data_IF_813985475342
#
_entry.id   IF_813985475342
#
_cell.length_a   1.000
_cell.length_b   1.000
_cell.length_c   1.000
_cell.angle_alpha   90.00
_cell.angle_beta   90.00
_cell.angle_gamma   90.00
#
_symmetry.space_group_name_H-M   'P 1'
#
loop_
_entity.id
_entity.type
_entity.pdbx_description
1 polymer ?
#
# COMPACT_ATOMS: atom_id res chain seq x y z
N UNK A 1 35.47 43.63 -34.98
CA UNK A 1 34.92 42.72 -33.75
C UNK A 1 34.90 41.39 -33.82
N UNK A 2 35.86 40.30 -33.43
CA UNK A 2 35.23 38.58 -34.15
C UNK A 2 35.41 38.08 -32.37
N UNK A 3 34.17 37.77 -31.95
CA UNK A 3 34.11 37.26 -31.27
C UNK A 3 35.06 35.55 -31.56
N UNK A 4 35.70 35.04 -30.11
CA UNK A 4 36.96 34.03 -30.08
C UNK A 4 36.41 33.51 -28.93
N UNK A 5 36.18 32.13 -29.28
CA UNK A 5 35.49 30.85 -28.72
C UNK A 5 36.43 31.04 -27.12
N UNK A 6 35.57 30.42 -26.36
CA UNK A 6 35.94 29.84 -24.94
C UNK A 6 35.80 28.30 -25.20
N UNK A 7 37.47 27.86 -25.25
CA UNK A 7 38.03 26.68 -25.10
C UNK A 7 37.91 26.24 -23.29
N UNK A 8 36.69 25.29 -22.95
CA UNK A 8 37.28 24.88 -21.51
C UNK A 8 37.72 23.45 -21.36
N UNK A 9 39.30 23.68 -21.03
CA UNK A 9 39.95 22.11 -20.47
C UNK A 9 39.65 22.41 -18.98
N UNK A 10 40.16 21.05 -18.66
CA UNK A 10 39.88 20.35 -16.44
C UNK A 10 38.39 19.63 -17.32
N UNK A 11 38.89 18.26 -16.95
CA UNK A 11 40.00 17.28 -17.30
C UNK A 11 39.23 15.96 -15.57
N UNK A 12 39.91 14.77 -16.58
CA UNK A 12 39.51 13.73 -16.15
C UNK A 12 39.75 13.62 -14.76
N UNK A 13 39.19 13.39 -13.19
CA UNK A 13 40.06 13.00 -12.39
C UNK A 13 39.08 12.00 -12.25
N UNK A 14 40.05 10.44 -12.79
CA UNK A 14 39.61 9.04 -12.54
C UNK A 14 39.73 8.71 -10.56
N UNK A 15 38.67 8.85 -10.38
CA UNK A 15 38.57 8.17 -9.34
C UNK A 15 38.74 6.98 -9.02
N UNK A 16 39.39 6.44 -8.57
CA UNK A 16 40.18 4.74 -8.82
C UNK A 16 39.56 4.41 -7.23
N UNK A 17 38.05 3.84 -7.33
CA UNK A 17 36.93 3.22 -6.48
C UNK A 17 37.48 1.22 -6.56
N UNK A 18 38.43 1.88 -6.00
CA UNK A 18 39.20 0.60 -5.76
C UNK A 18 38.18 -0.42 -4.70
N UNK A 19 36.84 -1.04 -5.42
CA UNK A 19 36.05 -2.37 -5.08
C UNK A 19 37.13 -3.29 -5.00
N UNK A 20 37.74 -3.55 -4.04
CA UNK A 20 38.61 -5.58 -4.13
C UNK A 20 37.26 -6.14 -3.71
N UNK A 21 37.15 -6.69 -4.98
CA UNK A 21 36.12 -8.12 -5.14
C UNK A 21 36.91 -8.99 -4.04
N UNK A 22 35.85 -9.38 -2.96
CA UNK A 22 36.40 -10.39 -2.02
C UNK A 22 36.73 -11.79 -2.84
N UNK A 23 38.09 -12.17 -2.65
CA UNK A 23 39.22 -13.49 -3.72
C UNK A 23 38.08 -14.43 -3.58
N UNK A 24 38.59 -14.89 -4.76
CA UNK A 24 37.44 -16.23 -4.85
C UNK A 24 37.92 -17.32 -4.28
N UNK A 25 37.24 -17.66 -3.09
CA UNK A 25 37.22 -18.71 -2.00
C UNK A 25 36.59 -20.16 -2.93
N UNK A 26 37.12 -20.93 -3.47
CA UNK A 26 36.88 -22.19 -4.18
C UNK A 26 35.67 -22.97 -3.43
N UNK A 27 35.02 -22.80 -4.03
CA UNK A 27 33.18 -23.22 -3.44
C UNK A 27 33.92 -24.59 -3.64
N UNK A 28 33.71 -24.84 -2.14
CA UNK A 28 33.29 -26.98 -1.92
C UNK A 28 31.98 -27.06 -2.63
N UNK A 29 31.60 -27.74 -3.90
CA UNK A 29 30.46 -27.82 -4.03
C UNK A 29 29.51 -28.20 -3.12
N UNK A 30 28.73 -27.24 -3.43
CA UNK A 30 27.49 -27.44 -2.35
C UNK A 30 27.06 -28.94 -2.74
N UNK A 31 26.23 -30.18 -2.15
CA UNK A 31 25.61 -30.94 -2.27
C UNK A 31 24.04 -30.38 -3.43
N UNK A 32 24.40 -31.60 -4.37
CA UNK A 32 23.80 -30.97 -5.54
C UNK A 32 22.38 -30.87 -5.57
N UNK A 33 21.97 -31.36 -4.55
CA UNK A 33 20.52 -31.47 -3.91
C UNK A 33 19.96 -29.82 -3.46
N UNK A 34 21.08 -29.14 -2.72
CA UNK A 34 21.03 -27.49 -2.46
C UNK A 34 20.70 -26.58 -3.18
N UNK A 35 21.00 -26.94 -4.48
CA UNK A 35 20.79 -25.74 -5.85
C UNK A 35 19.32 -25.77 -6.52
N UNK A 36 18.59 -27.45 -6.31
CA UNK A 36 17.37 -27.15 -6.21
C UNK A 36 16.53 -26.92 -5.28
N UNK A 37 17.05 -26.02 -3.74
CA UNK A 37 16.38 -25.69 -3.32
C UNK A 37 16.09 -24.27 -3.11
N UNK A 38 16.78 -23.66 -3.97
CA UNK A 38 16.97 -22.31 -4.02
C UNK A 38 17.40 -22.04 -5.26
N UNK A 39 16.18 -22.07 -6.26
CA UNK A 39 16.46 -21.55 -8.28
C UNK A 39 16.93 -20.27 -7.86
N UNK A 40 18.05 -19.71 -8.80
CA UNK A 40 18.23 -18.67 -9.09
C UNK A 40 18.82 -17.84 -8.01
N UNK A 41 19.31 -18.86 -6.98
CA UNK A 41 20.79 -18.67 -5.98
C UNK A 41 21.83 -19.06 -6.18
N UNK A 42 22.90 -18.41 -5.56
CA UNK A 42 24.64 -19.31 -5.35
C UNK A 42 24.89 -19.65 -4.19
N UNK A 43 24.96 -20.87 -3.30
CA UNK A 43 25.43 -20.99 -2.63
C UNK A 43 26.68 -20.07 -2.03
N UNK A 44 26.80 -19.39 -1.12
CA UNK A 44 28.09 -18.60 -0.36
C UNK A 44 28.38 -19.33 1.35
N UNK A 45 29.69 -19.35 1.55
CA UNK A 45 29.99 -19.80 2.78
C UNK A 45 30.10 -18.59 3.61
N UNK A 46 29.19 -18.49 4.46
CA UNK A 46 28.88 -17.20 5.19
C UNK A 46 29.07 -17.41 6.92
N UNK A 47 30.10 -17.76 7.27
CA UNK A 47 30.12 -17.53 8.92
C UNK A 47 29.11 -16.90 9.90
N UNK A 48 28.29 -17.20 11.10
CA UNK A 48 27.78 -16.40 12.13
C UNK A 48 27.82 -15.04 12.53
N UNK A 49 29.28 -15.05 12.46
CA UNK A 49 29.97 -13.41 13.21
C UNK A 49 30.22 -12.65 11.60
N UNK A 50 30.17 -13.12 10.40
CA UNK A 50 29.33 -12.19 9.78
C UNK A 50 28.30 -11.42 9.28
N UNK A 51 27.41 -12.66 9.72
CA UNK A 51 25.95 -12.30 9.10
C UNK A 51 25.58 -10.60 9.54
N UNK A 52 25.89 -9.91 10.53
CA UNK A 52 25.37 -8.39 10.51
C UNK A 52 25.88 -7.45 9.75
N UNK A 53 27.29 -7.85 9.23
CA UNK A 53 27.91 -7.16 8.27
C UNK A 53 27.89 -7.77 6.64
N UNK A 54 26.93 -8.31 6.46
CA UNK A 54 26.72 -9.14 4.79
C UNK A 54 25.64 -8.39 3.78
N UNK A 55 26.32 -7.79 3.25
CA UNK A 55 25.33 -6.32 2.49
C UNK A 55 24.60 -6.88 1.47
N UNK A 56 24.82 -8.17 0.96
CA UNK A 56 24.00 -8.98 -0.04
C UNK A 56 22.66 -9.14 -0.05
N UNK A 57 21.97 -9.15 -0.84
CA UNK A 57 20.38 -9.88 -0.42
C UNK A 57 20.51 -11.22 -0.18
N UNK A 58 20.57 -11.87 1.03
CA UNK A 58 20.17 -13.07 1.03
C UNK A 58 18.57 -13.87 0.89
N UNK A 59 18.42 -14.71 0.29
CA UNK A 59 17.15 -15.68 0.49
C UNK A 59 17.00 -17.08 1.98
N UNK A 60 18.56 -16.97 1.64
CA UNK A 60 18.49 -17.96 2.95
C UNK A 60 20.05 -18.26 3.82
N UNK A 61 19.94 -18.97 5.20
CA UNK A 61 21.32 -18.55 5.54
C UNK A 61 20.81 -20.25 6.82
N UNK A 62 21.83 -20.84 6.82
CA UNK A 62 21.36 -21.84 7.58
C UNK A 62 23.10 -22.11 8.89
N UNK A 63 22.99 -22.04 10.07
CA UNK A 63 23.96 -21.91 10.74
C UNK A 63 24.89 -23.09 11.10
N UNK A 64 24.53 -24.37 10.69
CA UNK A 64 25.31 -25.72 10.61
C UNK A 64 25.90 -25.47 9.94
N UNK A 65 25.52 -25.31 8.76
CA UNK A 65 26.34 -25.63 7.65
C UNK A 65 27.17 -24.43 7.41
N UNK A 66 27.03 -23.38 7.73
CA UNK A 66 27.91 -21.59 7.46
C UNK A 66 27.88 -21.63 5.97
N UNK A 67 26.51 -21.77 5.14
CA UNK A 67 26.13 -21.63 3.79
C UNK A 67 24.93 -20.17 3.98
N UNK A 68 25.04 -19.72 3.18
CA UNK A 68 24.16 -18.57 2.40
C UNK A 68 24.02 -18.99 1.05
N UNK A 69 22.35 -18.62 0.86
CA UNK A 69 21.78 -18.66 -0.55
C UNK A 69 21.53 -17.22 -1.04
N UNK A 70 22.52 -16.82 -1.86
CA UNK A 70 22.93 -15.15 -2.35
C UNK A 70 22.23 -15.24 -3.62
N UNK A 71 21.24 -14.42 -4.17
CA UNK A 71 20.75 -14.05 -5.27
C UNK A 71 21.43 -13.85 -6.12
N UNK A 72 21.89 -14.62 -7.09
CA UNK A 72 22.85 -14.59 -8.52
C UNK A 72 22.93 -13.60 -9.10
N UNK A 73 21.39 -12.81 -9.66
CA UNK A 73 21.74 -12.00 -10.42
C UNK A 73 20.72 -11.01 -10.01
N UNK A 74 21.19 -9.43 -9.55
CA UNK A 74 20.13 -8.75 -9.15
C UNK A 74 18.73 -8.59 -8.94
N UNK A 75 17.87 -8.65 -7.77
CA UNK A 75 16.74 -8.44 -7.98
C UNK A 75 16.48 -6.80 -8.81
N UNK A 76 15.85 -7.04 -9.73
CA UNK A 76 16.15 -5.68 -10.54
C UNK A 76 14.38 -5.09 -9.78
N UNK A 77 14.09 -3.66 -10.87
CA UNK A 77 12.85 -2.47 -10.02
C UNK A 77 11.52 -3.75 -10.32
N UNK A 78 11.40 -4.65 -11.06
CA UNK A 78 9.90 -5.39 -11.25
C UNK A 78 9.99 -5.72 -9.22
N UNK A 79 10.95 -6.35 -8.30
CA UNK A 79 10.34 -6.70 -6.94
C UNK A 79 9.79 -5.34 -6.16
N UNK A 80 10.88 -4.27 -6.04
CA UNK A 80 11.10 -3.44 -5.46
C UNK A 80 9.40 -2.65 -5.96
N UNK A 81 9.11 -2.56 -7.05
CA UNK A 81 8.09 -1.89 -7.45
C UNK A 81 6.98 -2.60 -6.89
N UNK A 82 6.87 -4.10 -7.55
CA UNK A 82 5.43 -4.67 -6.60
C UNK A 82 5.44 -4.92 -5.06
N UNK A 83 6.46 -4.96 -4.38
CA UNK A 83 6.34 -4.60 -2.89
C UNK A 83 5.72 -3.30 -2.85
N UNK A 84 6.61 -1.85 -2.87
CA UNK A 84 6.42 -0.81 -2.97
C UNK A 84 4.05 -0.72 -3.10
N UNK A 85 4.04 -1.07 -4.29
CA UNK A 85 2.80 -1.29 -4.71
C UNK A 85 1.36 -1.79 -3.95
N UNK A 86 2.28 -2.77 -3.03
CA UNK A 86 1.55 -3.54 -2.16
C UNK A 86 0.99 -2.39 -0.85
N UNK A 87 2.23 -1.83 -0.43
CA UNK A 87 2.41 -0.69 0.56
C UNK A 87 0.91 0.44 0.16
N UNK A 88 1.13 0.72 -1.07
CA UNK A 88 -0.13 1.51 -1.23
C UNK A 88 -1.34 1.43 -1.47
N UNK A 89 -1.49 -0.38 -1.63
CA UNK A 89 -2.98 -1.00 -1.54
C UNK A 89 -3.11 -1.24 -0.20
N UNK A 90 -2.52 -1.79 0.46
CA UNK A 90 -2.72 -1.85 2.11
C UNK A 90 -3.02 -0.37 2.69
N UNK A 91 -2.35 0.83 2.37
CA UNK A 91 -3.12 2.01 2.93
C UNK A 91 -4.35 2.36 2.54
N UNK A 92 -4.63 1.85 1.35
CA UNK A 92 -6.22 2.79 0.76
C UNK A 92 -7.16 1.77 1.32
N UNK A 93 -6.77 0.27 1.60
CA UNK A 93 -7.86 -0.66 2.58
C UNK A 93 -7.52 -0.22 3.84
N UNK A 94 -6.59 -0.04 4.62
CA UNK A 94 -6.83 0.91 5.67
C UNK A 94 -7.43 2.40 6.24
N UNK A 95 -7.24 3.09 4.90
CA UNK A 95 -8.47 4.41 5.03
C UNK A 95 -9.99 3.76 5.05
N UNK A 96 -10.32 2.89 3.99
CA UNK A 96 -11.43 2.39 4.05
C UNK A 96 -11.92 1.63 5.07
N UNK A 97 -11.34 0.70 5.83
CA UNK A 97 -11.34 0.20 6.66
C UNK A 97 -11.82 1.08 8.18
N UNK A 98 -10.64 1.93 8.25
CA UNK A 98 -10.44 2.43 9.63
C UNK A 98 -10.01 2.25 10.26
N UNK A 99 -8.58 1.41 10.22
CA UNK A 99 -7.66 0.80 11.20
C UNK A 99 -6.49 0.77 10.58
N UNK A 100 -5.27 1.20 11.12
CA UNK A 100 -3.81 0.91 10.14
C UNK A 100 -3.34 -0.44 9.76
N UNK A 101 -2.89 -0.36 8.75
CA UNK A 101 -2.44 -2.08 8.57
C UNK A 101 -0.72 -1.49 8.20
N UNK A 102 -0.42 -1.83 8.62
CA UNK A 102 1.60 -1.69 9.00
C UNK A 102 2.34 -2.80 8.18
N UNK A 103 3.22 -2.39 6.73
CA UNK A 103 4.19 -2.58 6.40
C UNK A 103 5.42 -2.84 6.98
N UNK A 104 6.25 -3.36 6.62
CA UNK A 104 7.70 -3.44 7.22
C UNK A 104 8.99 -3.82 6.09
N UNK A 105 8.33 -3.72 4.88
CA UNK A 105 9.41 -3.96 3.73
C UNK A 105 10.15 -4.99 3.50
N UNK A 106 11.08 -5.20 3.05
CA UNK A 106 11.46 -6.32 3.58
C UNK A 106 12.17 -6.45 4.63
N UNK A 107 11.77 -7.82 5.19
CA UNK A 107 12.49 -7.81 6.03
C UNK A 107 13.27 -9.84 6.69
N UNK A 108 14.14 -9.54 7.47
CA UNK A 108 14.97 -10.20 7.89
C UNK A 108 14.22 -11.47 8.94
N UNK A 109 13.67 -12.92 8.73
CA UNK A 109 13.08 -13.68 9.37
C UNK A 109 14.12 -14.86 10.05
N UNK A 110 14.41 -14.68 11.30
CA UNK A 110 15.45 -14.54 12.16
C UNK A 110 15.15 -15.81 13.46
N UNK A 111 15.77 -17.27 13.11
CA UNK A 111 15.56 -18.44 14.07
C UNK A 111 16.56 -18.37 14.82
N UNK A 112 16.20 -18.45 16.40
CA UNK A 112 17.55 -18.44 17.58
C UNK A 112 17.16 -19.95 18.02
N UNK A 113 18.66 -20.29 18.44
CA UNK A 113 19.00 -21.54 19.09
C UNK A 113 18.50 -21.58 20.57
N UNK A 114 18.69 -22.27 21.41
CA UNK A 114 18.46 -22.42 22.89
C UNK A 114 19.08 -21.13 23.63
N UNK A 115 20.34 -21.07 23.17
CA UNK A 115 21.56 -19.76 23.62
C UNK A 115 21.07 -18.75 22.73
N UNK A 116 20.08 -18.41 22.21
CA UNK A 116 20.13 -17.01 21.66
C UNK A 116 20.68 -16.85 20.64
N UNK A 117 21.50 -17.47 19.81
CA UNK A 117 22.31 -17.58 18.59
C UNK A 117 21.75 -17.50 17.60
N UNK A 118 21.92 -16.79 16.44
CA UNK A 118 21.12 -16.62 14.83
C UNK A 118 21.00 -18.34 14.58
N UNK A 119 20.53 -19.10 14.46
CA UNK A 119 20.49 -20.08 13.64
C UNK A 119 20.32 -20.28 12.11
N UNK A 120 19.15 -19.58 11.89
CA UNK A 120 18.75 -19.87 10.67
C UNK A 120 18.30 -18.41 10.50
N UNK A 121 18.48 -17.80 8.90
CA UNK A 121 17.86 -16.84 8.61
C UNK A 121 17.11 -16.43 7.21
N UNK A 122 16.09 -16.05 6.60
CA UNK A 122 15.66 -15.57 5.76
C UNK A 122 14.93 -14.29 5.18
N UNK A 123 15.09 -13.78 4.10
CA UNK A 123 14.71 -12.15 3.99
C UNK A 123 13.42 -12.80 3.41
N UNK A 124 12.33 -11.79 3.91
CA UNK A 124 10.68 -12.12 3.07
C UNK A 124 10.95 -10.38 2.08
N UNK A 125 10.03 -10.74 0.86
CA UNK A 125 9.80 -9.21 0.30
C UNK A 125 9.23 -8.31 0.69
N UNK A 126 7.77 -8.73 1.27
CA UNK A 126 7.16 -7.51 2.14
C UNK A 126 6.58 -8.28 3.02
N UNK A 127 5.94 -7.65 4.20
CA UNK A 127 5.41 -8.08 5.03
C UNK A 127 4.17 -7.67 6.16
N UNK A 128 3.33 -7.89 5.82
CA UNK A 128 1.94 -7.20 6.40
C UNK A 128 1.32 -7.40 7.61
N UNK A 129 0.90 -6.65 8.42
CA UNK A 129 0.08 -6.51 9.85
C UNK A 129 -1.24 -5.88 9.56
N UNK A 130 -1.85 -6.44 9.66
CA UNK A 130 -3.12 -6.14 9.66
C UNK A 130 -4.08 -5.58 10.65
N UNK A 131 -3.08 -5.98 12.42
CA UNK A 131 -3.67 -5.40 13.30
C UNK A 131 -2.48 -5.14 14.40
N UNK A 132 -1.61 -3.68 14.04
CA UNK A 132 -0.06 -3.81 14.45
C UNK A 132 -0.49 -3.28 16.06
N UNK A 133 -1.47 -2.80 16.21
CA UNK A 133 -1.59 -2.66 17.86
C UNK A 133 -1.76 -3.49 18.62
N UNK A 134 -1.89 -4.92 18.33
CA UNK A 134 -1.99 -6.60 19.03
C UNK A 134 -0.97 -6.98 18.83
N UNK A 135 0.21 -6.55 18.33
CA UNK A 135 1.64 -7.26 18.60
C UNK A 135 3.14 -6.49 18.76
N UNK A 136 3.43 -7.28 19.34
CA UNK A 136 4.99 -6.59 19.36
C UNK A 136 5.87 -6.50 18.21
N UNK A 137 5.61 -5.41 17.55
CA UNK A 137 6.31 -4.94 16.18
C UNK A 137 7.36 -5.35 15.93
N UNK A 138 8.57 -5.81 15.29
CA UNK A 138 10.26 -6.08 15.14
C UNK A 138 10.58 -4.73 14.80
N UNK A 139 11.51 -4.65 15.58
CA UNK A 139 12.93 -3.78 15.03
C UNK A 139 13.91 -4.34 13.87
N UNK A 140 13.78 -3.77 13.07
CA UNK A 140 14.79 -4.91 12.17
C UNK A 140 14.43 -5.92 12.17
N UNK A 141 14.77 -7.07 12.66
CA UNK A 141 14.29 -8.58 12.38
C UNK A 141 13.43 -9.10 13.54
N UNK A 142 12.66 -9.65 12.36
CA UNK A 142 11.13 -10.45 12.65
C UNK A 142 12.09 -12.29 13.75
N UNK A 143 12.56 -12.31 15.02
CA UNK A 143 11.96 -13.28 15.60
C UNK A 143 11.37 -14.23 15.40
N UNK A 144 11.69 -15.38 14.87
CA UNK A 144 10.26 -16.69 15.15
C UNK A 144 10.55 -17.31 16.18
N UNK A 145 9.31 -16.93 16.56
CA UNK A 145 9.00 -17.84 18.07
C UNK A 145 8.61 -16.47 19.69
N UNK A 146 9.19 -15.75 18.70
CA UNK A 146 9.32 -14.66 19.92
C UNK A 146 8.58 -13.25 19.57
N UNK A 147 8.55 -12.95 18.16
CA UNK A 147 7.32 -12.05 17.35
C UNK A 147 6.04 -12.60 17.11
N UNK A 148 5.18 -11.91 17.30
CA UNK A 148 3.68 -12.11 16.30
C UNK A 148 4.20 -12.44 15.12
N UNK A 149 3.83 -12.87 14.22
CA UNK A 149 4.05 -13.24 12.77
C UNK A 149 2.98 -12.21 12.12
N UNK A 150 3.23 -12.22 11.33
CA UNK A 150 2.51 -10.96 10.25
C UNK A 150 1.40 -11.58 9.51
N UNK A 151 0.17 -11.31 9.66
CA UNK A 151 -0.93 -11.79 8.85
C UNK A 151 -0.52 -12.05 7.51
N UNK A 152 0.25 -11.56 5.92
CA UNK A 152 0.34 -12.04 4.97
C UNK A 152 1.84 -11.43 4.92
N UNK A 153 2.90 -12.51 3.94
CA UNK A 153 4.26 -12.42 3.71
C UNK A 153 3.97 -12.59 1.88
N UNK A 154 4.55 -11.95 1.10
CA UNK A 154 4.59 -11.70 -0.15
C UNK A 154 6.20 -11.88 -0.51
N UNK A 155 6.35 -12.87 -1.74
CA UNK A 155 7.45 -13.05 -2.14
C UNK A 155 7.20 -12.95 -3.88
N UNK A 156 7.82 -12.35 -3.96
CA UNK A 156 8.13 -11.98 -6.06
C UNK A 156 8.66 -13.06 -6.59
N UNK A 157 8.31 -14.25 -7.52
CA UNK A 157 8.76 -15.05 -7.73
C UNK A 157 8.99 -14.27 -9.55
N UNK A 158 10.25 -14.04 -9.25
CA UNK A 158 10.51 -12.99 -10.96
C UNK A 158 11.79 -14.14 -11.23
N UNK A 159 13.18 -13.81 -10.42
CA UNK A 159 14.24 -14.28 -10.56
C UNK A 159 14.50 -15.81 -10.16
N UNK A 160 13.95 -15.72 -8.72
CA UNK A 160 14.00 -17.34 -7.76
C UNK A 160 12.46 -17.50 -7.47
N UNK A 161 13.21 -19.51 -7.67
CA UNK A 161 11.70 -20.12 -7.36
C UNK A 161 11.76 -20.39 -5.78
N UNK A 162 10.34 -19.22 -5.27
CA UNK A 162 10.41 -19.58 -4.09
C UNK A 162 9.85 -20.88 -3.23
N UNK A 163 9.21 -21.59 -3.91
CA UNK A 163 8.44 -22.97 -3.86
C UNK A 163 9.49 -23.87 -3.19
N UNK A 164 10.20 -24.67 -4.25
CA UNK A 164 11.04 -25.58 -3.77
C UNK A 164 11.48 -25.37 -1.96
N UNK A 165 12.45 -24.32 -1.67
CA UNK A 165 13.25 -23.72 -0.34
C UNK A 165 12.60 -23.08 0.51
N UNK A 166 11.66 -21.65 -0.26
CA UNK A 166 11.08 -21.00 0.86
C UNK A 166 10.07 -21.36 1.71
N UNK A 167 8.91 -21.84 0.84
CA UNK A 167 7.56 -22.01 0.97
C UNK A 167 7.58 -23.76 2.61
N UNK A 168 8.33 -24.21 2.20
CA UNK A 168 8.33 -24.92 3.14
C UNK A 168 9.21 -24.66 5.12
N UNK A 169 9.39 -23.68 4.85
CA UNK A 169 10.37 -23.08 5.51
C UNK A 169 8.81 -22.07 6.43
N UNK A 170 8.37 -21.05 5.56
CA UNK A 170 7.23 -21.10 6.03
C UNK A 170 6.19 -21.85 6.75
N UNK A 171 6.04 -22.71 6.14
CA UNK A 171 4.94 -23.53 6.73
C UNK A 171 5.75 -24.23 7.93
N UNK A 172 7.24 -24.37 8.15
CA UNK A 172 7.63 -24.81 9.31
C UNK A 172 7.52 -23.76 10.42
N UNK A 173 7.34 -22.63 10.06
CA UNK A 173 7.93 -21.44 11.36
C UNK A 173 6.10 -20.78 11.16
N UNK A 174 4.95 -21.23 10.90
CA UNK A 174 3.96 -21.06 11.03
C UNK A 174 2.99 -19.54 10.46
N UNK A 175 3.51 -19.24 9.62
CA UNK A 175 3.60 -17.99 8.68
C UNK A 175 1.68 -18.27 8.03
N UNK A 176 0.57 -17.47 8.68
CA UNK A 176 -0.39 -17.77 8.45
C UNK A 176 -0.98 -17.78 7.00
N UNK A 177 -0.31 -17.26 6.23
CA UNK A 177 -0.71 -16.37 4.84
C UNK A 177 0.47 -15.82 4.06
N UNK A 178 0.97 -16.92 2.71
CA UNK A 178 1.93 -16.42 1.83
C UNK A 178 1.44 -15.92 0.82
N UNK A 179 1.62 -15.35 0.30
CA UNK A 179 1.09 -14.54 -1.13
C UNK A 179 2.60 -14.90 -2.09
N UNK A 180 2.38 -15.70 -3.22
CA UNK A 180 3.65 -15.87 -4.62
C UNK A 180 3.13 -14.82 -5.86
N UNK A 181 4.24 -14.28 -5.88
CA UNK A 181 3.31 -12.87 -7.13
C UNK A 181 4.56 -13.54 -8.29
N UNK A 182 4.08 -13.98 -9.52
CA UNK A 182 4.50 -14.27 -10.37
C UNK A 182 4.51 -12.81 -11.26
N UNK A 183 5.47 -11.87 -11.74
CA UNK A 183 4.61 -10.50 -12.31
C UNK A 183 5.26 -11.23 -14.02
N UNK A 184 4.02 -10.39 -15.20
CA UNK A 184 4.75 -10.50 -15.85
C UNK A 184 6.23 -10.87 -16.79
N UNK A 185 6.73 -10.16 -16.46
CA UNK A 185 7.79 -10.26 -16.77
C UNK A 185 8.88 -11.44 -16.13
N UNK A 186 8.32 -11.80 -15.32
CA UNK A 186 8.88 -13.26 -14.88
C UNK A 186 8.04 -14.61 -15.11
N UNK A 187 7.14 -14.25 -16.15
CA UNK A 187 6.42 -15.20 -16.62
C UNK A 187 7.04 -16.24 -17.34
N UNK A 188 6.87 -17.32 -17.29
CA UNK A 188 7.36 -18.96 -17.81
C UNK A 188 6.53 -19.60 -18.39
N UNK A 189 6.70 -20.95 -19.03
CA UNK A 189 5.67 -21.92 -19.58
C UNK A 189 5.24 -22.75 -18.14
N UNK A 190 5.79 -22.71 -17.14
CA UNK A 190 6.05 -23.72 -16.10
C UNK A 190 5.65 -22.71 -15.17
N UNK A 191 5.54 -21.63 -15.15
CA UNK A 191 4.94 -20.21 -14.01
C UNK A 191 4.72 -18.89 -14.86
N UNK A 192 3.66 -19.44 -14.97
CA UNK A 192 2.33 -18.36 -15.63
C UNK A 192 2.52 -17.19 -14.39
N UNK A 193 1.82 -15.81 -15.22
CA UNK A 193 1.95 -14.47 -14.28
C UNK A 193 0.72 -15.47 -13.66
N UNK A 194 0.82 -14.48 -12.46
CA UNK A 194 -0.29 -14.73 -11.19
C UNK A 194 0.15 -14.63 -10.02
N UNK A 195 -1.14 -14.52 -8.86
CA UNK A 195 -0.36 -14.72 -7.72
C UNK A 195 -0.96 -16.21 -7.22
N UNK A 196 -0.16 -17.00 -6.42
CA UNK A 196 -0.62 -18.05 -5.65
C UNK A 196 -0.59 -17.69 -3.87
N UNK A 197 -2.18 -17.72 -3.44
CA UNK A 197 -2.33 -17.42 -2.23
C UNK A 197 -2.07 -18.63 -1.40
N UNK A 198 -1.69 -18.65 -0.34
CA UNK A 198 -0.78 -20.24 0.16
C UNK A 198 -1.18 -20.12 1.87
N UNK A 199 -2.54 -20.53 2.36
CA UNK A 199 -3.05 -20.36 3.66
C UNK A 199 -2.66 -21.48 3.79
N UNK A 200 -2.34 -21.18 5.58
CA UNK A 200 -1.55 -22.26 6.26
C UNK A 200 -3.22 -23.51 7.06
N UNK A 201 -3.14 -24.43 6.64
CA UNK A 201 -4.31 -24.91 7.51
C UNK A 201 -3.95 -26.84 7.37
N UNK A 202 -3.94 -26.69 8.80
CA UNK A 202 -3.28 -28.16 9.29
C UNK A 202 -1.59 -28.32 9.42
N UNK A 203 -1.23 -27.45 9.53
CA UNK A 203 0.12 -27.99 9.31
C UNK A 203 0.87 -28.14 8.13
N UNK A 204 0.13 -27.31 6.97
CA UNK A 204 0.70 -27.28 5.64
C UNK A 204 -0.22 -26.27 4.61
N UNK A 205 0.54 -25.51 3.58
CA UNK A 205 -0.05 -24.72 3.23
C UNK A 205 -1.30 -25.46 2.00
N UNK A 206 -2.50 -24.84 2.00
CA UNK A 206 -3.11 -25.18 0.74
C UNK A 206 -3.74 -23.66 -0.29
N UNK A 207 -3.74 -24.04 -1.28
CA UNK A 207 -3.65 -22.57 -2.37
C UNK A 207 -4.73 -22.51 -2.43
N UNK A 208 -5.46 -21.19 -2.06
CA UNK A 208 -6.95 -20.64 -1.97
C UNK A 208 -7.12 -19.57 -3.22
N UNK A 209 -8.03 -19.40 -3.65
CA UNK A 209 -8.67 -18.47 -4.72
C UNK A 209 -8.98 -16.68 -4.44
N UNK A 210 -8.88 -16.74 -3.15
CA UNK A 210 -9.54 -15.81 -2.06
C UNK A 210 -8.24 -15.73 -0.71
N UNK A 211 -7.61 -14.47 -0.64
CA UNK A 211 -7.15 -14.01 0.85
C UNK A 211 -8.03 -14.71 2.38
N UNK A 212 -7.61 -15.03 3.01
CA UNK A 212 -8.38 -15.05 4.15
C UNK A 212 -7.34 -14.38 4.98
N UNK A 213 -7.04 -13.16 4.71
CA UNK A 213 -6.09 -11.96 5.65
C UNK A 213 -7.16 -10.91 5.34
N UNK A 214 -7.31 -10.65 3.61
CA UNK A 214 -8.03 -10.03 2.78
C UNK A 214 -9.17 -10.36 2.40
N UNK A 215 -10.50 -10.34 2.83
CA UNK A 215 -11.49 -11.42 2.63
C UNK A 215 -12.03 -10.85 1.50
N UNK A 216 -12.62 -11.75 0.55
CA UNK A 216 -13.20 -11.63 -0.59
C UNK A 216 -12.13 -11.02 -1.78
N UNK A 217 -10.96 -10.92 -1.55
CA UNK A 217 -9.62 -10.18 -2.13
C UNK A 217 -9.11 -11.77 -3.31
N UNK A 218 -9.91 -11.85 -4.16
CA UNK A 218 -9.39 -12.99 -5.08
C UNK A 218 -7.82 -12.81 -5.85
N UNK A 219 -7.33 -13.91 -5.99
CA UNK A 219 -5.53 -14.07 -6.41
C UNK A 219 -5.49 -13.37 -7.47
N UNK A 220 -6.60 -12.96 -8.69
CA UNK A 220 -6.75 -12.41 -10.07
C UNK A 220 -6.88 -11.15 -9.91
N UNK A 221 -7.44 -10.61 -8.72
CA UNK A 221 -7.71 -9.24 -8.86
C UNK A 221 -6.41 -8.86 -7.77
N UNK A 222 -5.66 -9.49 -6.73
CA UNK A 222 -4.47 -9.32 -6.55
C UNK A 222 -3.32 -8.77 -6.84
N UNK A 223 -3.21 -9.96 -8.08
CA UNK A 223 -2.39 -9.71 -9.09
C UNK A 223 -2.40 -8.92 -9.82
N UNK A 224 -3.95 -8.36 -10.64
CA UNK A 224 -3.64 -7.00 -11.40
C UNK A 224 -3.51 -5.79 -10.19
N UNK A 225 -3.67 -6.07 -9.43
CA UNK A 225 -3.99 -4.81 -8.69
C UNK A 225 -2.46 -4.18 -8.17
N UNK A 226 -1.04 -5.43 -8.19
CA UNK A 226 -0.06 -5.53 -7.93
C UNK A 226 1.11 -5.15 -9.31
N UNK A 227 0.08 -5.57 -10.42
CA UNK A 227 0.86 -5.58 -11.51
C UNK A 227 0.38 -4.17 -12.91
N UNK A 228 -0.31 -3.47 -12.45
CA UNK A 228 -1.00 -1.85 -13.35
C UNK A 228 0.16 -1.22 -12.57
N UNK A 229 -0.30 -0.76 -13.80
CA UNK A 229 1.06 0.75 -13.67
C UNK A 229 0.58 1.95 -12.73
N UNK A 230 -0.66 2.03 -12.95
CA UNK A 230 -1.85 3.24 -12.15
C UNK A 230 -2.96 2.73 -11.34
N UNK A 231 -2.83 2.88 -10.74
CA UNK A 231 -4.44 2.29 -9.83
C UNK A 231 -5.72 2.47 -10.51
N UNK A 232 -6.37 1.43 -11.03
CA UNK A 232 -7.52 1.63 -12.07
C UNK A 232 -8.75 1.73 -11.11
N UNK A 233 -10.25 1.97 -11.73
CA UNK A 233 -11.29 2.27 -11.10
C UNK A 233 -11.63 1.22 -10.77
N UNK A 234 -11.36 -0.23 -11.48
CA UNK A 234 -11.75 -1.46 -11.62
C UNK A 234 -11.21 -1.94 -10.03
N UNK A 235 -10.04 -2.03 -10.06
CA UNK A 235 -8.52 -2.07 -8.66
C UNK A 235 -9.36 -1.44 -7.17
N UNK A 236 -9.84 0.07 -7.71
CA UNK A 236 -10.35 0.53 -6.50
C UNK A 236 -11.74 0.10 -6.28
N UNK A 237 -12.65 0.04 -6.89
CA UNK A 237 -13.73 -0.30 -6.35
C UNK A 237 -13.41 -1.83 -5.41
N UNK A 238 -12.53 -2.87 -5.89
CA UNK A 238 -12.01 -4.05 -4.96
C UNK A 238 -11.72 -3.38 -3.73
N UNK A 239 -10.05 -2.24 -3.81
CA UNK A 239 -9.78 -1.73 -2.44
C UNK A 239 -10.84 -1.19 -1.48
N UNK A 240 -11.80 -0.66 -2.41
CA UNK A 240 -13.08 -0.15 -1.37
C UNK A 240 -13.85 -1.30 -0.82
N UNK A 241 -14.59 -2.24 -1.50
CA UNK A 241 -14.94 -3.44 -1.19
C UNK A 241 -14.59 -4.35 -0.25
N UNK A 242 -13.43 -5.05 -0.39
CA UNK A 242 -12.32 -5.20 0.92
C UNK A 242 -12.14 -4.85 2.42
N UNK A 243 -11.67 -2.94 1.85
CA UNK A 243 -11.64 -2.39 3.11
C UNK A 243 -13.04 -2.04 3.76
N UNK A 244 -13.83 -1.78 3.38
CA UNK A 244 -15.26 -2.18 4.36
C UNK A 244 -15.70 -3.42 4.52
N UNK A 245 -15.42 -4.63 4.00
CA UNK A 245 -15.42 -5.82 4.46
C UNK A 245 -14.80 -6.18 5.53
N UNK A 246 -13.25 -6.15 5.94
CA UNK A 246 -12.43 -5.83 6.96
C UNK A 246 -13.51 -4.73 8.23
N UNK A 247 -13.44 -3.58 8.01
CA UNK A 247 -14.01 -2.32 8.75
C UNK A 247 -15.59 -3.05 9.61
N UNK A 248 -16.20 -3.56 8.88
CA UNK A 248 -17.41 -4.22 9.21
C UNK A 248 -17.47 -5.20 10.43
N UNK A 249 -15.99 -6.22 9.68
CA UNK A 249 -16.13 -6.86 10.85
C UNK A 249 -15.13 -6.97 11.74
N UNK A 250 -14.42 -5.39 12.19
CA UNK A 250 -13.99 -5.08 13.24
C UNK A 250 -15.22 -3.93 13.88
N UNK A 251 -16.03 -3.75 13.24
CA UNK A 251 -17.08 -2.58 14.16
C UNK A 251 -16.02 -1.26 14.01
N UNK A 252 -15.39 -0.84 12.52
CA UNK A 252 -14.75 0.12 12.33
C UNK A 252 -15.50 0.52 10.59
N UNK A 253 -14.99 1.49 10.36
CA UNK A 253 -15.07 1.99 8.62
C UNK A 253 -14.38 3.36 8.68
N UNK A 254 -14.68 3.89 7.62
CA UNK A 254 -13.98 5.53 7.21
C UNK A 254 -13.91 6.35 7.83
N UNK A 255 -15.46 7.12 8.49
CA UNK A 255 -15.19 7.61 9.73
C UNK A 255 -14.44 7.79 10.82
N UNK A 256 -13.70 6.50 11.19
CA UNK A 256 -13.18 6.34 12.41
C UNK A 256 -11.33 7.01 11.88
N UNK A 257 -11.03 7.26 10.45
CA UNK A 257 -9.58 7.40 9.81
C UNK A 257 -9.84 9.52 10.30
N UNK A 258 -9.08 9.82 10.74
CA UNK A 258 -8.72 11.44 11.05
C UNK A 258 -9.38 12.70 10.28
N UNK A 259 -8.99 11.93 9.00
CA UNK A 259 -8.41 12.69 7.73
C UNK A 259 -10.26 12.40 6.94
N UNK A 260 -10.71 11.30 6.71
CA UNK A 260 -11.61 10.94 6.42
C UNK A 260 -13.35 11.13 6.80
N UNK A 261 -13.18 11.29 8.45
CA UNK A 261 -13.81 12.15 9.51
C UNK A 261 -14.07 13.72 9.26
N UNK A 262 -12.90 14.21 9.20
CA UNK A 262 -13.09 15.75 8.96
C UNK A 262 -13.59 16.23 7.60
N UNK A 263 -13.41 15.48 6.16
CA UNK A 263 -13.66 15.89 5.17
C UNK A 263 -15.17 15.17 5.24
N UNK A 264 -15.63 14.26 5.78
CA UNK A 264 -17.38 13.92 5.90
C UNK A 264 -17.97 14.99 6.61
N UNK A 265 -17.09 15.83 8.07
CA UNK A 265 -17.98 16.64 8.23
C UNK A 265 -17.94 18.19 7.50
N UNK A 266 -17.13 18.41 6.88
CA UNK A 266 -16.92 19.66 6.10
C UNK A 266 -18.23 19.20 5.18
N UNK A 267 -18.24 17.41 4.35
CA UNK A 267 -18.81 17.78 3.47
C UNK A 267 -20.47 17.54 3.83
N UNK A 268 -21.06 17.27 5.01
CA UNK A 268 -21.92 17.72 5.98
C UNK A 268 -22.22 18.89 5.88
N UNK A 269 -21.32 19.62 6.41
CA UNK A 269 -21.64 20.76 6.95
C UNK A 269 -22.06 22.06 5.54
N UNK A 270 -21.24 21.91 3.99
CA UNK A 270 -21.57 22.19 3.01
C UNK A 270 -22.68 21.31 2.65
N UNK A 271 -22.97 20.45 2.22
CA UNK A 271 -24.42 20.16 2.10
C UNK A 271 -25.63 20.41 2.84
N UNK A 272 -25.73 20.58 4.31
CA UNK A 272 -26.55 21.22 4.83
C UNK A 272 -26.36 22.96 4.60
N UNK A 273 -25.72 23.53 4.39
CA UNK A 273 -25.70 25.06 3.71
C UNK A 273 -26.29 25.15 2.43
N UNK A 274 -25.89 24.47 1.57
CA UNK A 274 -26.48 24.38 0.24
C UNK A 274 -28.18 23.89 0.00
N UNK A 275 -28.27 23.26 1.16
CA UNK A 275 -29.62 22.77 1.47
C UNK A 275 -30.30 23.52 2.14
N UNK A 276 -30.37 24.64 3.13
CA UNK A 276 -30.72 25.65 3.51
C UNK A 276 -31.01 26.87 2.37
N UNK A 277 -29.87 27.02 1.93
CA UNK A 277 -29.78 28.03 0.45
C UNK A 277 -30.77 27.78 -0.33
N UNK A 278 -30.77 26.57 -1.29
CA UNK A 278 -32.15 26.03 -1.30
C UNK A 278 -33.21 26.53 -1.25
N UNK A 279 -33.68 26.37 0.12
CA UNK A 279 -35.39 25.81 1.02
C UNK A 279 -35.08 27.20 0.75
N UNK A 280 -34.52 28.24 1.47
CA UNK A 280 -34.48 29.57 1.67
C UNK A 280 -34.96 30.82 -0.22
N UNK A 281 -33.91 29.88 -0.46
CA UNK A 281 -34.39 30.96 -2.44
C UNK A 281 -36.04 29.92 -2.75
N UNK A 282 -36.22 28.99 -2.63
CA UNK A 282 -37.73 28.42 -2.84
C UNK A 282 -38.56 29.08 -2.17
N UNK A 283 -38.40 29.72 -0.71
CA UNK A 283 -39.51 30.47 0.10
C UNK A 283 -39.61 32.36 -0.61
N UNK A 284 -38.21 32.70 -0.75
CA UNK A 284 -38.21 33.77 -1.11
C UNK A 284 -38.69 33.96 -2.67
N UNK A 285 -38.59 32.76 -3.85
CA UNK A 285 -39.49 32.75 -5.24
C UNK A 285 -41.06 32.96 -4.89
N UNK A 286 -41.20 31.82 -4.22
CA UNK A 286 -42.76 32.00 -4.11
C UNK A 286 -43.11 32.84 -3.05
N UNK A 287 -42.92 33.33 -2.39
CA UNK A 287 -43.37 34.79 -2.22
C UNK A 287 -43.44 36.44 -2.71
N UNK A 288 -42.11 36.24 -3.65
CA UNK A 288 -42.06 37.22 -4.74
C UNK A 288 -43.11 36.74 -5.57
N UNK A 289 -43.42 35.56 -5.95
CA UNK A 289 -44.29 35.24 -7.12
C UNK A 289 -45.87 35.86 -6.87
N UNK A 290 -46.19 35.33 -5.65
CA UNK A 290 -47.16 35.75 -4.86
C UNK A 290 -47.60 37.01 -4.64
N UNK A 291 -46.62 38.23 -4.69
CA UNK A 291 -46.61 39.45 -4.75
C UNK A 291 -46.91 39.76 -6.30
N UNK A 292 -46.78 38.91 -6.97
CA UNK A 292 -47.05 39.75 -8.54
C UNK A 292 -45.13 39.95 -9.73
N UNK A 293 -44.51 39.77 -7.98
CA UNK A 293 -43.33 40.23 -9.03
C UNK A 293 -42.41 39.38 -9.35
N UNK A 294 -41.82 39.61 -10.90
CA UNK A 294 -41.39 38.58 -11.75
C UNK A 294 -39.96 38.08 -10.86
N UNK A 295 -39.72 36.55 -11.29
CA UNK A 295 -38.91 36.12 -10.42
C UNK A 295 -37.68 35.88 -11.62
N UNK A 296 -36.44 36.23 -12.45
CA UNK A 296 -35.62 35.60 -13.24
C UNK A 296 -35.69 34.14 -12.92
N UNK A 297 -35.18 33.30 -14.00
CA UNK A 297 -34.52 31.94 -13.73
C UNK A 297 -33.01 32.12 -12.92
N UNK A 298 -32.62 32.77 -13.14
CA UNK A 298 -31.04 32.62 -12.77
C UNK A 298 -31.49 33.52 -11.10
N UNK A 299 -32.48 33.38 -10.16
CA UNK A 299 -32.68 33.05 -9.04
C UNK A 299 -33.31 32.58 -8.32
N UNK A 300 -31.98 32.02 -7.25
CA UNK A 300 -30.58 32.26 -6.85
C UNK A 300 -29.90 31.69 -7.58
N UNK A 301 -28.64 31.91 -8.63
CA UNK A 301 -27.40 31.66 -8.36
C UNK A 301 -26.76 31.71 -7.86
N UNK A 302 -26.78 32.64 -6.93
CA UNK A 302 -26.07 32.76 -5.83
C UNK A 302 -26.37 31.95 -3.95
N UNK A 303 -27.50 30.72 -4.29
CA UNK A 303 -28.02 29.97 -3.57
C UNK A 303 -27.08 29.86 -2.28
N UNK A 304 -25.46 30.00 -2.01
CA UNK A 304 -24.65 30.01 -0.68
C UNK A 304 -24.68 31.57 -0.05
N UNK A 305 -24.93 32.32 -0.46
CA UNK A 305 -25.35 33.83 -0.27
C UNK A 305 -26.27 34.08 0.61
N UNK A 306 -27.33 33.47 0.41
CA UNK A 306 -28.70 33.28 1.13
C UNK A 306 -28.52 32.68 2.15
N UNK A 307 -27.95 31.39 2.22
CA UNK A 307 -27.54 30.73 3.94
C UNK A 307 -27.08 31.12 5.00
N UNK A 308 -26.10 32.35 4.46
CA UNK A 308 -25.61 33.71 5.66
C UNK A 308 -26.73 34.88 5.80
N UNK A 309 -27.70 34.72 5.57
CA UNK A 309 -28.55 36.10 5.74
C UNK A 309 -29.73 35.33 6.63
N UNK A 310 -30.03 36.08 7.72
CA UNK A 310 -31.18 35.68 8.69
C UNK A 310 -32.61 35.30 8.23
N UNK A 311 -33.25 33.75 8.36
CA UNK A 311 -34.09 34.04 7.40
C UNK A 311 -35.60 35.46 7.72
N UNK A 312 -35.81 35.81 9.50
CA UNK A 312 -36.72 37.08 9.46
C UNK A 312 -36.14 38.26 8.05
N UNK A 313 -34.55 38.35 8.20
CA UNK A 313 -34.17 39.71 7.08
C UNK A 313 -34.62 39.19 5.64
N UNK A 314 -34.52 38.22 5.13
CA UNK A 314 -34.49 37.36 3.73
C UNK A 314 -36.36 37.83 3.66
N UNK A 315 -37.22 37.35 4.96
CA UNK A 315 -38.87 37.40 4.82
C UNK A 315 -38.85 38.51 4.41
N UNK A 316 -38.54 39.79 5.53
CA UNK A 316 -38.65 40.99 5.48
C UNK A 316 -38.50 42.08 4.30
N UNK A 317 -37.46 41.70 3.45
CA UNK A 317 -37.12 41.86 2.56
C UNK A 317 -37.82 41.35 1.19
N UNK A 318 -38.05 40.37 1.07
CA UNK A 318 -38.83 39.67 0.51
C UNK A 318 -40.76 40.21 0.26
N UNK A 319 -41.11 40.68 1.46
CA UNK A 319 -42.36 40.94 1.63
C UNK A 319 -42.18 42.97 1.50
N UNK A 320 -41.45 43.26 1.68
CA UNK A 320 -40.95 44.90 1.44
C UNK A 320 -40.50 45.46 -0.11
N UNK A 321 -39.93 44.28 -1.16
CA UNK A 321 -39.16 44.77 -2.08
C UNK A 321 -40.18 45.34 -3.33
N UNK A 322 -39.79 46.08 -4.19
CA UNK A 322 -40.76 46.22 -4.92
C UNK A 322 -40.28 45.63 -6.54
N UNK A 323 -39.12 44.95 -6.79
CA UNK A 323 -38.87 44.05 -7.77
C UNK A 323 -37.59 43.11 -6.92
N UNK A 324 -36.86 42.12 -8.03
CA UNK A 324 -36.20 41.57 -7.84
C UNK A 324 -34.58 41.94 -7.37
N UNK A 325 -33.84 43.21 -8.24
CA UNK A 325 -33.60 43.95 -8.26
C UNK A 325 -33.20 44.52 -6.49
N UNK A 326 -34.30 45.16 -6.52
CA UNK A 326 -34.24 46.00 -4.64
C UNK A 326 -34.32 44.79 -3.80
N UNK A 327 -35.20 43.59 -3.80
CA UNK A 327 -34.74 42.42 -2.94
C UNK A 327 -33.12 42.60 -2.79
N UNK A 328 -32.43 41.78 -3.82
CA UNK A 328 -31.05 41.57 -4.06
C UNK A 328 -30.56 42.83 -3.35
N UNK A 329 -30.45 43.89 -3.27
CA UNK A 329 -29.67 45.77 -2.75
C UNK A 329 -30.29 45.30 -1.25
N UNK A 330 -31.66 44.80 -1.11
CA UNK A 330 -31.52 44.87 0.49
C UNK A 330 -31.30 43.54 1.36
N UNK A 331 -30.75 42.55 0.89
CA UNK A 331 -30.40 41.42 1.22
C UNK A 331 -28.73 41.37 1.05
N UNK A 332 -27.76 42.63 0.79
CA UNK A 332 -26.89 42.44 0.26
C UNK A 332 -26.61 41.53 -0.66
N UNK A 333 -27.01 41.05 -1.60
CA UNK A 333 -26.37 40.21 -2.35
C UNK A 333 -26.07 41.18 -4.08
N UNK A 334 -24.58 39.81 -4.49
CA UNK A 334 -24.12 40.97 -5.55
C UNK A 334 -25.15 40.86 -6.56
N UNK A 335 -24.70 42.04 -7.76
CA UNK A 335 -25.74 42.07 -8.74
C UNK A 335 -25.31 40.51 -9.89
#
# INVERSE_FOLDING_TARGET
>A
MGDRGWVARGGEVAAETGVRAPDSERSRAAPADYAARFPGCRPVRLLTDRLPDFENRLEYWDARTETAWVVAEPTGGIHEGTSRRLIHLAERIALVRGTPIASFGSVDLLVRDARGAPERMMQADETLYLHPGRARMPQGSLVIGEHALPDVVLEVDHTTDVRPGKLPLYVSWGFPELWVVVPPAGARRRRPAGVTIHRLEGGRYRSGATSGAFPGWTAPEIHTALTEPATSAYTWRVLERVGRTLGAQEGTGPDDTPLLRSLGEQARAEGQAAGRAEELAEIVRSTLRVRGIPVSDRFPDASAALADVPRDVLMVAALACVDEEDFRRRVGLPD
#
